data_IF_471082474310
#
_entry.id   IF_471082474310
#
_cell.length_a   1.000
_cell.length_b   1.000
_cell.length_c   1.000
_cell.angle_alpha   90.00
_cell.angle_beta   90.00
_cell.angle_gamma   90.00
#
_symmetry.space_group_name_H-M   'P 1'
#
loop_
_entity.id
_entity.type
_entity.pdbx_description
1 polymer ?
#
# COMPACT_ATOMS: atom_id res chain seq x y z
N UNK A 1 15.27 -7.05 23.52
CA UNK A 1 13.84 -7.43 23.11
C UNK A 1 13.51 -8.46 22.40
N UNK A 2 11.92 -8.68 21.99
CA UNK A 2 11.50 -9.51 20.97
C UNK A 2 11.72 -9.27 19.61
N UNK A 3 11.77 -9.52 19.01
CA UNK A 3 11.46 -9.64 17.17
C UNK A 3 11.54 -10.26 16.06
N UNK A 4 10.50 -10.32 15.30
CA UNK A 4 10.47 -11.50 14.16
C UNK A 4 11.45 -11.25 12.80
N UNK A 5 12.52 -12.23 13.00
CA UNK A 5 13.66 -11.97 11.65
C UNK A 5 13.98 -12.75 10.61
N UNK A 6 13.76 -12.23 9.75
CA UNK A 6 14.17 -13.17 8.74
C UNK A 6 15.21 -13.35 8.61
N UNK A 7 15.94 -14.57 8.99
CA UNK A 7 17.72 -14.72 8.78
C UNK A 7 18.61 -15.44 7.60
N UNK A 8 17.39 -15.95 6.67
CA UNK A 8 18.21 -16.14 5.50
C UNK A 8 16.59 -16.65 4.74
N UNK A 9 16.77 -16.75 3.14
CA UNK A 9 15.01 -17.00 2.28
C UNK A 9 14.84 -18.38 2.59
N UNK A 10 13.67 -18.05 3.14
CA UNK A 10 12.27 -18.72 3.75
C UNK A 10 12.49 -19.15 5.00
N UNK A 11 13.52 -18.27 6.04
CA UNK A 11 13.78 -18.85 7.29
C UNK A 11 13.41 -17.78 8.12
N UNK A 12 12.26 -17.30 9.09
CA UNK A 12 11.74 -16.33 9.70
C UNK A 12 11.55 -17.04 11.24
N UNK A 13 12.49 -16.44 11.84
CA UNK A 13 12.07 -17.02 13.66
C UNK A 13 12.08 -15.63 14.83
N UNK A 14 11.61 -16.24 15.67
CA UNK A 14 11.25 -15.28 16.55
C UNK A 14 12.32 -15.00 17.54
N UNK A 15 13.31 -14.17 17.80
CA UNK A 15 14.23 -13.87 18.37
C UNK A 15 13.94 -13.55 19.82
N UNK A 16 14.68 -13.21 21.20
CA UNK A 16 14.39 -12.49 22.26
C UNK A 16 15.55 -11.69 22.56
N UNK A 17 17.11 -11.69 21.62
CA UNK A 17 18.08 -10.86 21.90
C UNK A 17 18.53 -9.80 20.98
N UNK A 18 17.41 -9.18 20.48
CA UNK A 18 17.82 -8.35 19.51
C UNK A 18 18.60 -7.06 20.36
N UNK A 19 18.82 -6.41 19.53
CA UNK A 19 19.25 -4.86 20.34
C UNK A 19 18.14 -3.96 20.53
N UNK A 20 17.87 -3.16 21.64
CA UNK A 20 16.33 -2.69 21.75
C UNK A 20 17.13 -0.55 21.59
N UNK A 21 16.39 -0.16 20.82
CA UNK A 21 16.83 1.43 20.62
C UNK A 21 17.11 1.62 21.99
N UNK A 22 17.81 2.39 21.84
CA UNK A 22 18.32 3.58 23.03
C UNK A 22 17.94 4.87 23.28
N UNK A 23 17.62 5.91 24.51
CA UNK A 23 16.68 6.85 24.49
C UNK A 23 16.75 7.80 22.56
N UNK A 24 15.75 8.03 22.64
CA UNK A 24 15.90 9.04 21.36
C UNK A 24 16.40 10.15 21.23
N UNK A 25 16.71 10.74 20.28
CA UNK A 25 18.16 11.87 19.87
C UNK A 25 16.96 13.08 19.31
N UNK A 26 17.68 14.12 18.97
CA UNK A 26 17.20 15.17 18.59
C UNK A 26 16.44 14.41 17.19
N UNK A 27 15.02 14.82 17.74
CA UNK A 27 14.18 14.87 16.49
C UNK A 27 13.52 13.29 16.73
N UNK A 28 14.36 12.62 16.92
CA UNK A 28 13.24 11.16 16.58
C UNK A 28 12.38 10.79 17.85
N UNK A 29 11.87 9.36 17.65
CA UNK A 29 10.45 9.05 18.56
C UNK A 29 10.64 7.66 18.72
N UNK A 30 10.59 6.63 19.73
CA UNK A 30 10.74 5.42 20.03
C UNK A 30 8.72 5.10 20.28
N UNK A 31 8.53 4.02 19.36
CA UNK A 31 7.31 3.87 19.11
C UNK A 31 7.37 2.17 19.27
N UNK A 32 6.35 1.55 20.03
CA UNK A 32 6.12 0.48 20.41
C UNK A 32 4.67 -0.29 19.24
N UNK A 33 5.39 -0.82 18.25
CA UNK A 33 4.09 -1.52 17.05
C UNK A 33 2.92 -2.30 17.97
N UNK A 34 1.99 -1.67 17.60
CA UNK A 34 0.69 -2.41 17.94
C UNK A 34 0.00 -3.11 17.12
N UNK A 35 0.24 -3.03 15.93
CA UNK A 35 -0.45 -3.66 14.18
C UNK A 35 0.50 -3.87 13.38
N UNK A 36 0.87 -4.77 12.55
CA UNK A 36 1.73 -5.17 11.41
C UNK A 36 1.23 -5.36 10.40
N UNK A 37 0.87 -5.04 9.19
CA UNK A 37 0.14 -5.47 8.11
C UNK A 37 1.03 -5.94 7.26
N UNK A 38 0.49 -7.53 6.69
CA UNK A 38 1.81 -7.95 5.67
C UNK A 38 1.61 -7.55 4.52
N UNK A 39 2.37 -6.97 3.20
CA UNK A 39 2.48 -6.70 1.90
C UNK A 39 3.22 -7.73 1.02
N UNK A 40 2.52 -7.81 -0.19
CA UNK A 40 3.50 -8.74 -0.94
C UNK A 40 4.81 -8.40 -1.49
N UNK A 41 5.28 -7.59 -1.19
CA UNK A 41 6.83 -7.32 -1.06
C UNK A 41 7.62 -7.80 0.32
N UNK A 42 6.76 -8.27 1.23
CA UNK A 42 7.10 -9.12 2.44
C UNK A 42 7.74 -10.30 1.96
N UNK A 43 6.81 -11.38 1.30
CA UNK A 43 6.52 -11.94 0.54
C UNK A 43 8.20 -12.60 -0.19
N UNK A 44 8.38 -11.43 -1.62
CA UNK A 44 9.36 -11.27 -2.35
C UNK A 44 10.71 -10.93 -1.32
N UNK A 45 10.52 -10.11 -0.10
CA UNK A 45 11.58 -10.60 0.65
C UNK A 45 11.71 -11.58 1.13
N UNK A 46 11.17 -12.36 1.58
CA UNK A 46 11.24 -13.63 2.62
C UNK A 46 11.67 -14.56 1.56
N UNK A 47 11.19 -14.61 0.44
CA UNK A 47 11.76 -15.93 -0.68
C UNK A 47 13.33 -15.15 -1.34
N UNK A 48 13.98 -13.91 -0.66
CA UNK A 48 15.07 -14.02 -1.03
C UNK A 48 15.26 -12.64 -2.60
N UNK A 49 14.09 -12.58 -3.42
CA UNK A 49 13.83 -12.05 -4.52
C UNK A 49 14.26 -10.50 -4.48
N UNK A 50 14.17 -10.09 -3.44
CA UNK A 50 14.48 -8.00 -3.42
C UNK A 50 16.10 -8.32 -3.33
N UNK A 51 16.82 -8.90 -2.81
CA UNK A 51 18.61 -8.87 -2.36
C UNK A 51 19.15 -8.43 -3.52
N UNK A 52 18.70 -8.66 -4.74
CA UNK A 52 19.43 -8.28 -5.99
C UNK A 52 18.44 -7.25 -6.56
N UNK A 53 17.57 -6.95 -5.98
CA UNK A 53 16.66 -5.83 -6.96
C UNK A 53 16.70 -4.63 -6.55
N UNK A 54 16.83 -4.69 -5.24
CA UNK A 54 16.62 -3.48 -4.37
C UNK A 54 18.09 -3.58 -3.26
N UNK A 55 18.86 -4.22 -3.16
CA UNK A 55 20.27 -4.32 -2.27
C UNK A 55 19.52 -4.59 -0.81
N UNK A 56 18.48 -5.59 -0.65
CA UNK A 56 18.21 -5.84 0.53
C UNK A 56 19.18 -6.56 1.35
N UNK A 57 19.30 -6.54 2.32
CA UNK A 57 20.32 -7.56 3.58
C UNK A 57 19.37 -7.93 4.64
N UNK A 58 19.85 -9.66 4.62
CA UNK A 58 19.73 -10.41 5.74
C UNK A 58 20.66 -10.47 6.92
N UNK A 59 20.82 -10.72 8.09
CA UNK A 59 19.28 -10.88 8.90
C UNK A 59 18.25 -9.35 8.71
N UNK A 60 17.14 -9.21 8.99
CA UNK A 60 16.15 -8.43 8.98
C UNK A 60 15.07 -8.30 9.68
N UNK A 61 14.82 -7.48 10.35
CA UNK A 61 13.38 -7.39 10.75
C UNK A 61 12.47 -6.95 10.30
N UNK A 62 11.28 -7.63 9.34
CA UNK A 62 10.40 -6.50 8.65
C UNK A 62 9.06 -6.18 9.09
N UNK A 63 8.40 -5.64 8.01
CA UNK A 63 6.89 -5.02 8.40
C UNK A 63 7.49 -3.26 8.34
N UNK A 64 6.56 -3.08 6.94
CA UNK A 64 6.34 -1.35 7.21
C UNK A 64 5.17 -1.29 6.94
N UNK A 65 4.08 -1.50 7.22
CA UNK A 65 2.62 -0.98 6.96
C UNK A 65 2.29 -1.37 8.77
N UNK A 66 2.38 -0.33 9.42
CA UNK A 66 2.81 -0.25 11.01
C UNK A 66 1.99 0.82 11.37
N UNK A 67 0.87 0.22 12.81
CA UNK A 67 0.62 1.50 13.49
C UNK A 67 1.10 1.53 14.95
N UNK A 68 1.22 2.02 15.82
CA UNK A 68 2.09 1.95 16.73
C UNK A 68 1.60 2.83 17.99
N UNK A 69 2.71 2.83 18.89
CA UNK A 69 1.69 3.97 20.06
C UNK A 69 3.72 4.23 20.43
N UNK A 70 3.35 5.60 20.59
CA UNK A 70 4.95 6.41 21.22
C UNK A 70 4.77 6.02 22.30
N UNK A 71 6.47 5.68 22.61
CA UNK A 71 6.95 5.37 24.27
C UNK A 71 7.45 6.49 24.47
N UNK A 72 8.51 7.32 23.59
CA UNK A 72 9.45 8.13 24.24
C UNK A 72 9.55 8.86 23.02
N UNK A 73 9.97 10.46 23.40
CA UNK A 73 10.11 11.16 22.86
C UNK A 73 11.10 12.07 22.63
N UNK A 74 11.96 12.22 21.78
CA UNK A 74 13.69 13.03 21.51
C UNK A 74 13.42 14.21 21.78
N UNK A 75 14.03 15.46 22.24
CA UNK A 75 14.89 16.58 22.16
C UNK A 75 14.38 17.53 20.73
N UNK A 76 13.30 18.67 20.44
CA UNK A 76 13.23 18.98 18.93
C UNK A 76 12.04 18.17 18.61
N UNK A 77 11.12 17.17 19.07
CA UNK A 77 10.08 16.99 18.06
C UNK A 77 9.10 17.61 18.41
N UNK A 78 8.00 17.80 17.15
CA UNK A 78 6.66 18.32 16.72
C UNK A 78 5.61 18.38 17.84
N UNK A 79 5.08 19.36 18.26
CA UNK A 79 4.18 19.06 19.10
C UNK A 79 3.14 18.26 18.33
N UNK A 80 2.52 17.10 19.53
CA UNK A 80 1.90 16.42 18.74
C UNK A 80 2.09 14.92 18.99
N UNK A 81 3.38 14.93 19.51
CA UNK A 81 4.16 13.48 19.26
C UNK A 81 3.92 13.53 21.54
N UNK A 82 3.89 12.33 21.72
CA UNK A 82 3.77 12.46 23.04
C UNK A 82 3.45 11.09 23.26
N UNK A 83 3.89 10.66 24.72
CA UNK A 83 4.01 8.71 24.58
C UNK A 83 1.99 9.09 25.30
N UNK A 84 2.18 7.45 24.34
CA UNK A 84 0.32 7.10 24.56
C UNK A 84 -0.14 7.54 23.49
N UNK A 85 0.36 8.67 22.63
CA UNK A 85 -0.68 8.82 21.33
C UNK A 85 -0.45 7.81 20.53
N UNK A 86 -1.34 7.49 19.75
CA UNK A 86 -1.08 6.49 18.42
C UNK A 86 -0.41 7.14 17.14
N UNK A 87 0.46 6.25 16.39
CA UNK A 87 0.82 6.97 14.91
C UNK A 87 0.67 5.76 14.04
N UNK A 88 0.53 6.08 12.76
CA UNK A 88 0.91 5.62 11.74
C UNK A 88 2.39 5.95 11.00
N UNK A 89 3.17 4.37 10.65
CA UNK A 89 4.77 4.91 10.37
C UNK A 89 4.90 4.93 8.90
N UNK A 90 5.22 6.07 8.33
CA UNK A 90 5.42 6.50 6.66
C UNK A 90 7.01 5.89 6.33
N UNK A 91 7.00 3.83 6.11
CA UNK A 91 7.81 3.77 5.80
C UNK A 91 9.36 4.14 5.26
N UNK A 92 9.24 5.23 4.23
CA UNK A 92 10.10 5.76 3.38
C UNK A 92 11.03 6.80 3.81
N UNK A 93 12.14 6.40 3.32
CA UNK A 93 13.19 7.60 3.90
C UNK A 93 13.82 8.02 2.61
N UNK A 94 13.71 9.12 2.44
CA UNK A 94 14.20 9.77 0.90
C UNK A 94 15.11 10.38 1.39
N UNK A 95 16.68 10.61 0.34
CA UNK A 95 17.70 11.11 0.62
C UNK A 95 17.97 13.04 0.41
N UNK A 96 16.78 13.33 -0.24
CA UNK A 96 16.42 14.71 0.01
C UNK A 96 17.79 15.33 -1.17
N UNK A 97 18.65 14.67 -1.64
CA UNK A 97 19.62 15.31 -2.55
C UNK A 97 19.67 14.79 -3.92
N UNK A 98 19.00 13.65 -4.17
CA UNK A 98 19.31 13.48 -5.73
C UNK A 98 17.69 14.52 -6.40
N UNK A 99 17.91 13.65 -7.96
CA UNK A 99 17.00 14.43 -8.98
C UNK A 99 16.00 14.76 -8.63
N UNK A 100 15.10 13.41 -8.28
CA UNK A 100 13.88 13.30 -7.78
C UNK A 100 13.17 13.84 -6.63
N UNK A 101 14.27 14.19 -5.39
CA UNK A 101 14.05 14.62 -3.93
C UNK A 101 13.55 16.14 -4.48
N UNK A 102 14.70 16.47 -5.18
CA UNK A 102 14.98 18.09 -5.50
C UNK A 102 13.51 18.58 -6.23
N UNK A 103 12.88 17.32 -7.06
CA UNK A 103 11.69 17.48 -7.64
C UNK A 103 10.47 17.45 -6.77
N UNK A 104 10.53 17.46 -5.60
CA UNK A 104 9.59 17.01 -4.50
C UNK A 104 9.01 15.65 -5.08
N UNK A 105 9.25 14.89 -5.51
CA UNK A 105 9.39 13.16 -5.86
C UNK A 105 10.35 12.54 -5.07
N UNK A 106 10.30 12.56 -4.03
CA UNK A 106 11.18 11.73 -2.87
C UNK A 106 10.57 10.56 -2.73
N UNK A 107 9.51 9.69 -3.13
CA UNK A 107 9.04 8.36 -3.48
C UNK A 107 9.57 7.58 -4.22
N UNK A 108 10.28 8.25 -5.49
CA UNK A 108 11.30 7.30 -6.25
C UNK A 108 12.40 8.24 -6.23
N UNK A 109 13.01 8.39 -5.29
CA UNK A 109 14.17 8.75 -4.86
C UNK A 109 15.55 7.26 -5.16
N UNK A 110 16.26 8.03 -5.84
CA UNK A 110 17.24 7.07 -6.27
C UNK A 110 18.54 6.08 -5.14
N UNK A 111 18.02 7.10 -4.13
CA UNK A 111 18.33 6.30 -2.55
C UNK A 111 18.16 6.08 -2.06
N UNK A 112 16.47 5.56 -1.45
CA UNK A 112 15.95 5.49 -0.58
C UNK A 112 16.29 4.22 0.42
N UNK A 113 15.67 4.48 1.78
CA UNK A 113 15.67 3.09 2.23
C UNK A 113 14.35 3.35 3.00
N UNK A 114 13.80 1.99 3.19
CA UNK A 114 12.81 1.78 3.52
C UNK A 114 12.39 0.39 4.71
N UNK A 115 11.52 0.79 6.00
CA UNK A 115 11.74 -0.34 7.04
C UNK A 115 11.52 -1.13 6.55
N UNK A 116 11.62 -2.38 7.43
CA UNK A 116 11.14 -3.48 7.09
C UNK A 116 12.02 -4.39 5.68
N UNK A 117 12.67 -3.56 4.66
CA UNK A 117 13.63 -3.80 3.93
C UNK A 117 14.83 -3.70 3.48
N UNK A 118 15.18 -2.45 4.28
CA UNK A 118 16.59 -2.16 4.03
C UNK A 118 17.17 -1.41 5.47
N UNK A 119 16.25 -1.19 6.27
CA UNK A 119 16.20 -1.00 8.01
C UNK A 119 15.35 -1.85 8.94
N UNK A 120 15.12 -2.35 9.94
CA UNK A 120 14.56 -3.05 10.77
C UNK A 120 12.92 -2.37 10.43
N UNK A 121 12.09 -3.18 10.66
CA UNK A 121 10.68 -2.86 10.62
C UNK A 121 9.79 -2.88 11.57
N UNK A 122 8.58 -2.89 11.80
CA UNK A 122 7.50 -2.88 12.86
C UNK A 122 7.45 -4.40 13.50
N UNK A 123 8.46 -5.24 12.94
CA UNK A 123 7.57 -6.41 13.86
C UNK A 123 8.96 -6.96 14.89
N UNK A 124 9.05 -5.82 15.58
CA UNK A 124 9.73 -5.69 17.07
C UNK A 124 8.75 -5.46 18.19
N UNK A 125 9.25 -5.44 19.51
CA UNK A 125 8.83 -4.55 20.55
C UNK A 125 8.89 -3.19 20.51
N UNK A 126 9.84 -2.93 20.13
CA UNK A 126 10.23 -0.98 20.01
C UNK A 126 10.75 -1.01 18.49
N UNK A 127 10.54 0.05 18.17
CA UNK A 127 11.34 1.23 17.17
C UNK A 127 11.58 2.60 16.99
N UNK A 128 12.99 2.85 16.59
CA UNK A 128 13.49 4.46 16.70
C UNK A 128 13.08 4.77 15.42
N UNK A 129 12.34 5.86 15.14
CA UNK A 129 11.74 7.01 13.88
C UNK A 129 12.21 8.19 13.93
N UNK A 130 12.65 8.73 12.51
CA UNK A 130 12.60 9.87 12.65
C UNK A 130 10.89 10.53 12.64
N UNK A 131 10.87 12.18 13.39
CA UNK A 131 9.51 12.08 13.53
C UNK A 131 9.01 12.60 12.15
N UNK A 132 9.59 12.54 11.12
CA UNK A 132 8.68 13.05 9.59
C UNK A 132 8.04 12.17 9.67
N UNK A 133 8.70 10.72 10.03
CA UNK A 133 7.69 9.45 9.46
C UNK A 133 6.61 8.88 10.37
N UNK A 134 6.40 9.71 11.42
CA UNK A 134 5.61 9.35 12.42
C UNK A 134 4.67 10.40 12.77
N UNK A 135 3.34 9.71 12.42
CA UNK A 135 1.98 10.72 12.44
C UNK A 135 0.87 9.82 12.90
N UNK A 136 0.45 10.85 13.36
CA UNK A 136 -0.34 10.46 15.04
C UNK A 136 -1.56 10.47 13.90
N UNK A 137 -2.41 9.17 14.43
CA UNK A 137 -3.78 8.52 13.95
C UNK A 137 -4.75 8.56 14.83
N UNK A 138 -5.88 9.15 14.84
CA UNK A 138 -6.85 8.79 15.51
C UNK A 138 -7.64 7.32 15.83
N UNK A 139 -7.69 6.89 14.59
CA UNK A 139 -8.51 5.23 14.66
C UNK A 139 -8.03 4.45 15.65
N UNK A 140 -9.08 4.10 16.59
CA UNK A 140 -8.86 3.42 17.97
C UNK A 140 -8.39 1.94 17.45
N UNK A 141 -8.58 1.30 16.49
CA UNK A 141 -8.09 -0.06 15.66
C UNK A 141 -7.01 -0.17 15.24
N UNK A 142 -5.80 -0.71 15.89
CA UNK A 142 -4.80 -0.72 15.12
C UNK A 142 -4.42 -1.18 14.23
N UNK A 143 -4.92 -2.56 13.95
CA UNK A 143 -5.25 -3.14 12.51
C UNK A 143 -5.56 -2.27 11.50
N UNK A 144 -6.15 -1.07 11.56
CA UNK A 144 -7.45 -0.71 10.88
C UNK A 144 -6.31 0.53 10.31
N UNK A 145 -5.69 1.18 11.86
CA UNK A 145 -4.51 2.25 11.37
C UNK A 145 -3.23 1.08 10.60
N UNK A 146 -2.97 0.61 10.57
CA UNK A 146 -1.88 -0.01 10.25
C UNK A 146 -2.31 0.33 8.66
N UNK A 147 -3.27 0.02 8.05
CA UNK A 147 -3.74 0.03 6.69
C UNK A 147 -3.62 1.33 6.14
N UNK A 148 -3.23 2.52 6.63
CA UNK A 148 -2.75 4.04 6.38
C UNK A 148 -1.58 3.87 5.41
N UNK A 149 -0.79 2.58 5.20
CA UNK A 149 0.42 2.65 4.64
C UNK A 149 0.20 1.65 3.19
N UNK A 150 -0.46 0.65 2.81
CA UNK A 150 -1.52 0.65 1.76
C UNK A 150 -2.32 1.29 1.75
N UNK A 151 -3.11 2.40 2.27
CA UNK A 151 -3.94 3.55 1.52
C UNK A 151 -3.42 4.70 0.99
N UNK A 152 -2.21 4.83 1.40
CA UNK A 152 -0.88 6.13 0.66
C UNK A 152 -0.69 5.15 -0.62
N UNK A 153 -0.62 4.40 -0.68
CA UNK A 153 -0.50 3.70 -2.04
C UNK A 153 -1.25 4.02 -2.83
N UNK A 154 -3.16 3.48 -2.90
CA UNK A 154 -3.76 4.44 -3.55
C UNK A 154 -3.82 5.75 -3.38
N UNK A 155 -3.85 6.33 -2.23
CA UNK A 155 -3.99 8.07 -2.43
C UNK A 155 -3.00 8.29 -3.53
N UNK A 156 -1.93 7.86 -3.58
CA UNK A 156 -0.65 7.83 -4.78
C UNK A 156 -1.41 7.77 -6.19
N UNK A 157 -2.13 6.45 -6.26
CA UNK A 157 -2.79 6.14 -7.68
C UNK A 157 -3.38 7.33 -7.72
N UNK A 158 -4.54 7.66 -7.40
CA UNK A 158 -5.83 8.61 -7.37
C UNK A 158 -4.99 9.81 -8.15
N UNK A 159 -4.29 10.17 -7.21
CA UNK A 159 -3.48 11.52 -7.51
C UNK A 159 -2.75 11.76 -8.81
N UNK A 160 -2.30 10.44 -9.19
CA UNK A 160 -0.97 10.50 -10.59
C UNK A 160 -2.25 10.03 -11.47
N UNK A 161 -3.76 9.68 -11.23
CA UNK A 161 -4.39 9.42 -12.21
C UNK A 161 -5.60 10.56 -12.41
N UNK A 162 -4.96 11.78 -11.62
CA UNK A 162 -6.37 12.91 -11.47
C UNK A 162 -7.51 12.54 -11.17
N UNK A 163 -8.16 11.47 -10.51
CA UNK A 163 -9.06 11.29 -10.65
C UNK A 163 -10.01 12.06 -9.52
N UNK A 164 -11.00 12.70 -10.27
CA UNK A 164 -12.21 13.89 -9.37
C UNK A 164 -13.64 13.83 -9.34
N UNK A 165 -13.85 14.57 -8.79
CA UNK A 165 -15.53 13.96 -8.53
C UNK A 165 -16.66 14.66 -9.55
N UNK A 166 -17.38 13.41 -9.81
CA UNK A 166 -18.04 12.93 -10.88
C UNK A 166 -17.74 12.42 -12.11
N UNK A 167 -16.49 11.84 -12.11
CA UNK A 167 -15.56 10.80 -12.80
C UNK A 167 -15.98 9.35 -12.96
N UNK A 168 -15.70 8.61 -13.32
CA UNK A 168 -15.71 7.20 -13.30
C UNK A 168 -14.77 6.53 -13.85
N UNK A 169 -14.54 5.92 -12.59
CA UNK A 169 -12.78 5.16 -12.57
C UNK A 169 -13.39 4.14 -12.83
N UNK A 170 -12.66 2.88 -13.21
CA UNK A 170 -12.36 1.77 -13.48
C UNK A 170 -10.94 1.02 -12.69
N UNK A 171 -10.95 0.20 -11.58
CA UNK A 171 -10.17 -0.68 -11.02
C UNK A 171 -10.01 -1.88 -11.01
N UNK A 172 -9.13 -2.74 -11.77
CA UNK A 172 -8.31 -3.83 -11.50
C UNK A 172 -7.83 -4.14 -10.72
N UNK A 173 -8.40 -5.51 -10.38
CA UNK A 173 -8.10 -6.23 -9.06
C UNK A 173 -8.70 -5.39 -7.86
N UNK A 174 -9.20 -6.47 -6.91
CA UNK A 174 -10.46 -6.10 -6.14
C UNK A 174 -9.25 -6.40 -4.46
N UNK A 175 -8.28 -6.45 -4.91
CA UNK A 175 -7.27 -6.48 -3.57
C UNK A 175 -7.19 -5.53 -2.56
N UNK A 176 -6.31 -5.93 -1.58
CA UNK A 176 -6.12 -5.13 -0.84
C UNK A 176 -5.89 -3.48 -1.35
N UNK A 177 -5.08 -2.76 -2.57
CA UNK A 177 -4.68 -1.92 -3.19
C UNK A 177 -5.73 -1.18 -3.72
N UNK A 178 -6.51 -2.15 -4.79
CA UNK A 178 -7.25 -1.84 -5.55
C UNK A 178 -8.61 -1.54 -4.28
N UNK A 179 -9.35 -1.81 -3.54
CA UNK A 179 -10.10 -1.62 -2.76
C UNK A 179 -9.76 -0.17 -1.71
N UNK A 180 -8.40 0.14 -1.84
CA UNK A 180 -8.06 1.32 -0.98
C UNK A 180 -8.05 2.30 -2.13
N UNK A 181 -7.50 2.17 -3.26
CA UNK A 181 -8.28 2.90 -4.66
C UNK A 181 -9.51 3.00 -4.59
N UNK A 182 -10.24 2.49 -4.73
CA UNK A 182 -12.24 2.74 -4.95
C UNK A 182 -12.28 3.23 -3.39
N UNK A 183 -12.23 2.86 -2.04
CA UNK A 183 -12.27 4.29 -1.23
C UNK A 183 -11.66 5.08 -1.38
N UNK A 184 -10.54 5.72 -2.15
CA UNK A 184 -10.02 7.14 -1.90
C UNK A 184 -10.78 7.61 -3.22
N UNK A 185 -10.83 6.67 -4.53
CA UNK A 185 -11.66 7.09 -5.43
C UNK A 185 -13.43 7.33 -5.10
N UNK A 186 -13.82 6.58 -4.11
CA UNK A 186 -15.45 7.47 -3.59
C UNK A 186 -14.82 8.50 -3.08
N UNK A 187 -14.29 8.81 -2.23
CA UNK A 187 -13.76 9.78 -1.26
C UNK A 187 -14.00 10.88 -2.18
N UNK A 188 -12.78 11.11 -3.25
CA UNK A 188 -13.49 12.34 -4.04
C UNK A 188 -14.48 12.29 -5.01
N UNK A 189 -15.52 12.00 -4.51
CA UNK A 189 -16.98 11.82 -5.58
C UNK A 189 -16.54 11.24 -6.84
N UNK A 190 -15.68 10.58 -7.02
CA UNK A 190 -15.49 9.54 -8.41
C UNK A 190 -16.95 8.00 -8.11
N UNK A 191 -17.51 7.91 -9.02
CA UNK A 191 -18.11 6.54 -9.25
C UNK A 191 -16.55 5.83 -9.68
N UNK A 192 -17.06 4.22 -8.56
CA UNK A 192 -15.77 3.61 -9.01
C UNK A 192 -16.30 2.12 -9.57
N UNK A 193 -16.15 1.27 -10.76
CA UNK A 193 -15.66 -0.06 -11.41
C UNK A 193 -14.86 -0.88 -10.95
N UNK A 194 -15.12 -2.15 -9.64
CA UNK A 194 -14.44 -2.58 -9.87
C UNK A 194 -14.45 -4.14 -10.23
N UNK A 195 -13.45 -4.57 -10.91
CA UNK A 195 -13.18 -6.15 -11.81
C UNK A 195 -12.21 -6.72 -11.03
N UNK A 196 -12.79 -8.06 -11.05
CA UNK A 196 -11.72 -9.09 -9.94
C UNK A 196 -12.50 -10.32 -10.38
N UNK A 197 -11.55 -11.80 -10.37
CA UNK A 197 -11.99 -13.18 -10.52
C UNK A 197 -12.95 -13.73 -8.97
N UNK A 198 -12.58 -12.63 -7.90
CA UNK A 198 -13.35 -13.22 -7.21
C UNK A 198 -14.37 -12.72 -6.60
N UNK A 199 -15.94 -13.21 -6.99
CA UNK A 199 -16.58 -12.04 -6.31
C UNK A 199 -16.88 -11.92 -4.61
N UNK A 200 -16.11 -12.39 -3.55
CA UNK A 200 -16.15 -12.18 -2.31
C UNK A 200 -15.37 -10.99 -2.10
N UNK A 201 -14.79 -10.65 -3.08
CA UNK A 201 -13.63 -9.82 -2.78
C UNK A 201 -14.37 -8.54 -3.45
N UNK A 202 -15.23 -8.46 -5.13
CA UNK A 202 -15.90 -7.68 -5.43
C UNK A 202 -17.26 -7.38 -4.01
N UNK A 203 -17.64 -7.85 -3.63
CA UNK A 203 -18.81 -8.03 -2.44
C UNK A 203 -18.40 -6.74 -1.12
N UNK A 204 -16.74 -6.83 -0.98
CA UNK A 204 -16.45 -5.91 0.28
C UNK A 204 -16.29 -4.78 -0.57
N UNK A 205 -16.33 -4.40 -2.01
CA UNK A 205 -15.95 -3.45 -2.48
C UNK A 205 -17.61 -2.68 -2.76
N UNK A 206 -18.35 -3.46 -3.23
CA UNK A 206 -19.94 -2.85 -3.18
C UNK A 206 -20.04 -2.58 -1.81
N UNK A 207 -19.64 -3.36 -0.36
CA UNK A 207 -20.37 -2.50 0.87
C UNK A 207 -19.46 -1.54 0.86
N UNK A 208 -18.43 -1.50 0.37
CA UNK A 208 -18.08 0.28 0.66
C UNK A 208 -18.56 1.35 -0.15
N UNK A 209 -19.41 1.07 -1.68
CA UNK A 209 -19.65 2.08 -2.27
C UNK A 209 -19.43 2.07 -3.81
N UNK A 210 -18.68 0.95 -3.67
CA UNK A 210 -18.17 0.80 -5.45
C UNK A 210 -19.31 -0.03 -6.39
N UNK A 211 -19.21 -0.20 -7.56
CA UNK A 211 -19.63 -1.39 -8.39
C UNK A 211 -18.73 -2.20 -8.57
N UNK A 212 -19.26 -3.73 -9.03
CA UNK A 212 -18.48 -4.14 -9.30
C UNK A 212 -18.67 -5.38 -10.52
N UNK A 213 -17.82 -6.07 -11.11
CA UNK A 213 -17.86 -7.21 -12.07
C UNK A 213 -16.56 -8.05 -12.41
N UNK A 214 -17.55 -9.02 -12.28
CA UNK A 214 -16.12 -10.24 -12.60
C UNK A 214 -15.67 -10.29 -13.99
N UNK A 215 -13.99 -10.75 -13.40
CA UNK A 215 -12.96 -10.82 -14.79
C UNK A 215 -13.93 -12.06 -15.40
N UNK A 216 -14.10 -11.54 -16.39
CA UNK A 216 -14.54 -12.84 -17.51
C UNK A 216 -14.04 -12.56 -19.24
N UNK A 217 -12.83 -11.67 -19.18
CA UNK A 217 -11.72 -11.98 -20.29
C UNK A 217 -11.84 -10.40 -20.92
N UNK A 218 -10.89 -9.64 -21.45
CA UNK A 218 -10.39 -8.44 -21.67
C UNK A 218 -11.56 -7.91 -22.44
N UNK A 219 -12.02 -8.66 -23.63
CA UNK A 219 -13.15 -7.86 -24.25
C UNK A 219 -14.43 -7.62 -23.80
N UNK A 220 -14.87 -8.86 -22.88
CA UNK A 220 -16.26 -8.40 -21.94
C UNK A 220 -15.89 -7.72 -21.18
N UNK A 221 -14.79 -7.55 -20.56
CA UNK A 221 -14.99 -6.56 -19.44
C UNK A 221 -15.01 -4.63 -20.56
N UNK A 222 -13.75 -4.86 -21.00
CA UNK A 222 -14.04 -3.73 -21.63
C UNK A 222 -15.67 -3.15 -22.68
N UNK A 223 -16.47 -3.99 -22.61
CA UNK A 223 -18.06 -3.49 -23.35
C UNK A 223 -17.99 -3.62 -21.71
N UNK A 224 -18.54 -4.71 -21.13
CA UNK A 224 -19.42 -4.13 -19.83
C UNK A 224 -18.29 -2.59 -19.22
N UNK A 225 -17.58 -2.51 -18.98
CA UNK A 225 -17.00 -1.09 -18.26
C UNK A 225 -17.24 0.08 -19.12
N UNK A 226 -17.82 0.19 -20.09
CA UNK A 226 -17.99 1.17 -21.32
C UNK A 226 -19.27 1.04 -20.88
N UNK A 227 -20.30 0.48 -21.04
CA UNK A 227 -21.66 0.58 -20.52
C UNK A 227 -22.21 1.17 -19.37
N UNK A 228 -21.42 0.39 -18.29
CA UNK A 228 -20.99 1.29 -16.79
C UNK A 228 -20.96 2.77 -17.22
N UNK A 229 -19.87 3.03 -17.71
CA UNK A 229 -19.70 4.49 -18.09
C UNK A 229 -20.57 5.48 -18.61
N UNK A 230 -21.56 5.03 -19.33
CA UNK A 230 -22.09 5.37 -20.51
C UNK A 230 -21.47 5.90 -21.53
N UNK A 231 -21.76 7.37 -22.52
CA UNK A 231 -21.11 7.50 -23.40
C UNK A 231 -20.17 8.25 -22.73
N UNK A 232 -18.89 7.96 -24.12
CA UNK A 232 -17.58 8.39 -23.97
C UNK A 232 -16.39 7.49 -23.20
N UNK A 233 -17.43 6.26 -22.64
CA UNK A 233 -16.38 5.36 -21.69
C UNK A 233 -16.22 5.89 -20.33
N UNK A 234 -15.03 5.00 -19.63
CA UNK A 234 -14.31 5.18 -18.44
C UNK A 234 -13.31 6.26 -18.79
N UNK A 235 -12.77 7.24 -18.05
CA UNK A 235 -12.68 8.75 -18.63
C UNK A 235 -11.05 8.29 -17.40
N UNK A 236 -10.97 7.17 -16.63
CA UNK A 236 -9.73 6.50 -16.14
C UNK A 236 -9.23 5.24 -15.34
N UNK A 237 -8.86 4.41 -16.01
CA UNK A 237 -8.57 3.39 -15.57
C UNK A 237 -7.63 2.79 -14.66
N UNK A 238 -7.13 1.95 -13.07
CA UNK A 238 -5.93 2.20 -12.49
C UNK A 238 -6.10 0.44 -12.50
N UNK A 239 -4.58 -0.28 -12.71
CA UNK A 239 -4.53 -1.28 -12.79
C UNK A 239 -3.72 -1.92 -10.96
N UNK A 240 -4.31 -2.12 -10.67
CA UNK A 240 -3.86 -2.90 -9.10
C UNK A 240 -3.16 -4.16 -9.31
N UNK A 241 -3.19 -4.66 -10.57
CA UNK A 241 -3.07 -6.56 -10.63
C UNK A 241 -1.53 -6.75 -11.58
N UNK A 242 -1.05 -5.48 -12.35
CA UNK A 242 0.08 -6.34 -12.35
C UNK A 242 0.14 -6.90 -14.05
N UNK A 243 -0.81 -7.29 -14.26
CA UNK A 243 -1.61 -8.35 -14.93
C UNK A 243 -1.51 -7.87 -16.59
N UNK A 244 -0.60 -8.42 -17.59
CA UNK A 244 -0.61 -8.17 -18.70
C UNK A 244 -1.96 -7.92 -20.00
N UNK A 245 -3.13 -9.19 -19.16
CA UNK A 245 -4.26 -8.64 -20.26
C UNK A 245 -5.60 -7.65 -19.38
N UNK A 246 -5.27 -7.64 -17.85
CA UNK A 246 -5.74 -6.29 -17.23
C UNK A 246 -5.23 -4.84 -17.65
N UNK A 247 -3.87 -4.96 -17.91
CA UNK A 247 -3.31 -3.51 -18.60
C UNK A 247 -3.72 -2.83 -20.16
N UNK A 248 -3.37 -4.24 -20.53
CA UNK A 248 -4.39 -4.18 -22.18
C UNK A 248 -5.75 -3.84 -22.39
N UNK A 249 -6.39 -4.44 -21.58
CA UNK A 249 -8.12 -4.10 -21.34
C UNK A 249 -8.08 -2.53 -20.65
N UNK A 250 -7.48 -1.75 -19.80
CA UNK A 250 -7.21 -0.33 -19.55
C UNK A 250 -7.12 0.29 -20.35
N UNK A 251 -5.81 -0.28 -21.37
CA UNK A 251 -5.54 1.05 -22.42
C UNK A 251 -6.48 0.79 -23.62
N UNK A 252 -7.34 -0.05 -23.57
CA UNK A 252 -8.28 -0.28 -24.47
C UNK A 252 -9.51 0.48 -24.37
N UNK A 253 -10.26 -0.09 -22.46
CA UNK A 253 -11.42 0.81 -22.51
C UNK A 253 -11.21 2.02 -22.36
N UNK A 254 -10.12 2.82 -22.28
CA UNK A 254 -10.33 4.20 -21.87
C UNK A 254 -10.45 5.24 -23.45
N UNK A 255 -11.42 6.60 -23.17
CA UNK A 255 -11.46 7.20 -24.53
C UNK A 255 -10.23 8.31 -24.71
N UNK A 256 -10.45 8.73 -25.96
CA UNK A 256 -9.53 9.72 -26.35
C UNK A 256 -9.74 10.69 -25.40
N UNK A 257 -7.72 11.21 -25.03
CA UNK A 257 -7.45 12.06 -24.06
C UNK A 257 -7.69 11.58 -22.28
N UNK A 258 -8.22 9.69 -22.49
CA UNK A 258 -7.97 9.25 -21.37
C UNK A 258 -6.45 8.57 -20.27
N UNK A 259 -7.14 8.09 -19.29
CA UNK A 259 -5.64 7.85 -18.36
C UNK A 259 -5.53 6.53 -17.62
N UNK A 260 -4.79 5.93 -17.95
CA UNK A 260 -4.53 4.79 -17.31
C UNK A 260 -3.20 4.99 -16.45
N UNK A 261 -3.25 4.49 -15.02
CA UNK A 261 -2.35 4.30 -14.09
C UNK A 261 -1.91 2.92 -13.30
N UNK A 262 -1.16 2.43 -14.03
CA UNK A 262 -0.46 1.18 -13.47
C UNK A 262 0.21 1.49 -12.19
N UNK A 263 -0.17 0.55 -11.00
CA UNK A 263 0.05 0.25 -9.87
C UNK A 263 0.67 -0.98 -9.27
N UNK A 264 0.25 -1.94 -10.05
CA UNK A 264 0.20 -3.27 -10.05
C UNK A 264 1.79 -3.75 -10.08
N UNK A 265 3.19 -4.00 -9.82
CA UNK A 265 3.96 -5.22 -9.98
C UNK A 265 4.12 -6.13 -10.01
N UNK A 266 4.65 -6.77 -11.05
CA UNK A 266 4.78 -8.03 -11.45
C UNK A 266 6.05 -7.94 -12.63
N UNK A 267 6.62 -9.38 -12.81
CA UNK A 267 7.62 -9.68 -13.99
C UNK A 267 7.00 -9.69 -15.07
N UNK A 268 6.40 -9.16 -15.50
CA UNK A 268 5.31 -9.59 -16.85
C UNK A 268 5.95 -8.86 -17.63
N UNK A 269 6.11 -8.55 -19.23
CA UNK A 269 6.58 -8.02 -20.07
C UNK A 269 4.84 -7.69 -20.44
N UNK A 270 4.26 -6.54 -21.15
CA UNK A 270 3.13 -6.10 -21.60
C UNK A 270 3.55 -5.53 -23.03
N UNK A 271 2.98 -6.28 -24.18
CA UNK A 271 2.88 -5.88 -25.37
C UNK A 271 1.43 -4.76 -25.54
N UNK A 272 1.86 -3.55 -26.03
CA UNK A 272 0.75 -2.40 -26.14
C UNK A 272 0.79 -1.87 -27.72
N UNK A 273 -0.30 -1.79 -28.13
CA UNK A 273 -0.10 -0.92 -29.82
C UNK A 273 -0.20 0.16 -29.46
N UNK A 274 0.92 0.35 -30.23
CA UNK A 274 1.68 2.26 -30.44
C UNK A 274 0.40 3.24 -31.02
N UNK A 275 -0.89 2.65 -31.77
CA UNK A 275 -1.74 3.54 -32.34
C UNK A 275 -2.53 4.01 -30.90
N UNK A 276 -2.56 2.94 -30.10
CA UNK A 276 -3.54 2.84 -29.14
C UNK A 276 -3.06 4.40 -28.32
N UNK A 277 -1.50 4.74 -27.71
CA UNK A 277 -1.65 6.03 -27.54
C UNK A 277 -1.22 7.28 -28.25
N UNK A 278 -1.04 6.85 -29.51
CA UNK A 278 -1.21 8.30 -30.51
C UNK A 278 -2.29 8.78 -30.85
N UNK A 279 -3.30 7.72 -31.25
CA UNK A 279 -4.82 7.90 -32.12
C UNK A 279 -5.63 8.32 -30.70
N UNK A 280 -5.38 8.14 -29.75
CA UNK A 280 -6.21 8.38 -28.13
C UNK A 280 -5.71 9.66 -27.56
N UNK A 281 -4.50 10.07 -27.57
CA UNK A 281 -3.23 10.95 -26.95
C UNK A 281 -3.11 10.58 -25.61
N UNK A 282 -3.26 9.30 -25.17
CA UNK A 282 -3.40 8.72 -23.96
C UNK A 282 -2.46 8.90 -22.58
N UNK A 283 -2.69 9.81 -21.66
CA UNK A 283 -1.52 9.54 -20.39
C UNK A 283 -1.74 7.84 -19.79
N UNK A 284 -0.56 7.27 -19.64
CA UNK A 284 -0.65 6.31 -19.26
C UNK A 284 0.77 6.85 -18.13
N UNK A 285 0.19 6.13 -16.68
CA UNK A 285 1.33 6.88 -15.49
C UNK A 285 1.44 5.18 -14.90
N UNK A 286 3.06 5.22 -14.64
CA UNK A 286 3.24 4.59 -13.53
C UNK A 286 3.03 5.31 -12.20
N UNK A 287 2.80 4.93 -11.12
CA UNK A 287 3.14 4.92 -10.16
C UNK A 287 3.88 3.91 -8.74
N UNK A 288 4.57 5.03 -7.76
CA UNK A 288 5.12 3.94 -6.85
C UNK A 288 5.28 4.59 -5.49
N UNK A 289 5.45 3.86 -4.61
CA UNK A 289 5.34 4.23 -2.92
C UNK A 289 4.32 5.32 -2.81
N UNK A 290 4.80 6.67 -1.83
CA UNK A 290 4.14 7.51 -1.75
C UNK A 290 4.81 8.75 -1.09
N UNK A 291 4.55 9.92 -1.38
CA UNK A 291 5.01 10.87 -0.90
C UNK A 291 4.93 11.00 0.63
N UNK A 292 5.22 11.90 1.87
CA UNK A 292 5.25 12.29 3.28
C UNK A 292 3.62 13.10 3.27
N UNK A 293 3.39 13.75 1.90
CA UNK A 293 2.02 14.62 1.95
C UNK A 293 0.94 13.74 1.56
N UNK A 294 1.16 12.87 0.89
CA UNK A 294 0.39 11.90 0.24
C UNK A 294 -0.07 10.58 1.40
N UNK A 295 0.81 10.12 2.40
CA UNK A 295 0.85 9.19 3.46
C UNK A 295 -0.36 10.21 4.66
N UNK A 296 0.51 11.67 4.88
CA UNK A 296 -0.44 12.26 6.19
C UNK A 296 -2.16 12.39 5.33
N UNK A 297 -2.25 12.65 4.00
CA UNK A 297 -3.68 12.37 2.93
C UNK A 297 -4.57 11.10 3.50
N UNK A 298 -3.29 9.66 3.25
CA UNK A 298 -3.74 8.89 3.74
C UNK A 298 -4.48 8.44 4.83
N UNK A 299 -3.74 8.69 6.00
CA UNK A 299 -4.24 8.51 7.32
C UNK A 299 -5.22 9.64 7.79
N UNK A 300 -5.30 10.86 7.46
CA UNK A 300 -7.04 11.52 7.32
C UNK A 300 -8.10 10.65 6.68
N UNK A 301 -7.72 10.08 5.03
CA UNK A 301 -8.31 9.28 4.72
C UNK A 301 -9.03 7.85 5.51
N UNK A 302 -8.21 7.59 6.38
CA UNK A 302 -8.43 5.87 6.78
C UNK A 302 -8.73 6.30 8.31
N UNK A 303 -9.03 7.77 8.81
CA UNK A 303 -9.73 8.25 10.24
C UNK A 303 -10.96 8.72 9.42
N UNK A 304 -11.47 8.82 8.50
CA UNK A 304 -12.80 9.09 7.98
C UNK A 304 -13.82 7.75 7.09
N UNK A 305 -12.28 6.64 7.10
CA UNK A 305 -13.06 5.53 6.16
C UNK A 305 -12.89 4.25 6.92
N UNK A 306 -12.65 4.32 8.37
CA UNK A 306 -12.36 3.45 8.97
C UNK A 306 -13.03 1.86 8.67
N UNK A 307 -14.68 2.00 8.65
CA UNK A 307 -15.35 1.03 8.38
C UNK A 307 -15.56 0.81 7.59
N UNK A 308 -15.51 1.56 6.25
CA UNK A 308 -15.26 0.83 4.82
C UNK A 308 -13.84 -0.11 4.58
N UNK A 309 -12.97 -0.08 5.22
CA UNK A 309 -11.36 -0.10 5.33
C UNK A 309 -11.44 -1.57 6.17
N UNK A 310 -12.07 -1.38 7.52
CA UNK A 310 -11.75 -2.63 8.25
C UNK A 310 -12.09 -3.92 7.84
N UNK A 311 -13.17 -4.25 6.55
CA UNK A 311 -13.55 -5.53 6.08
C UNK A 311 -12.06 -5.80 5.36
N UNK A 312 -10.98 -5.11 4.97
CA UNK A 312 -9.89 -5.26 3.99
C UNK A 312 -8.46 -7.02 5.20
N UNK A 313 -8.92 -6.26 6.56
CA UNK A 313 -8.28 -6.97 7.49
C UNK A 313 -9.11 -8.57 7.81
N UNK A 314 -8.85 -9.35 7.01
CA UNK A 314 -9.23 -10.90 6.82
C UNK A 314 -9.16 -11.40 8.07
N UNK A 315 -7.52 -11.38 8.62
CA UNK A 315 -6.58 -12.18 9.26
C UNK A 315 -5.78 -11.44 10.33
N UNK A 316 -5.54 -11.87 11.73
CA UNK A 316 -4.81 -11.22 12.83
C UNK A 316 -4.50 -12.44 13.27
N UNK A 317 -3.21 -12.45 13.50
CA UNK A 317 -2.13 -13.06 14.25
C UNK A 317 -1.07 -12.75 15.14
N UNK A 318 -1.10 -13.44 16.37
CA UNK A 318 -0.23 -13.13 17.80
C UNK A 318 0.96 -13.01 17.10
N UNK A 319 2.05 -12.07 17.72
CA UNK A 319 3.27 -11.72 17.37
C UNK A 319 4.30 -12.85 17.39
N UNK A 320 3.54 -14.04 18.12
CA UNK A 320 4.69 -15.24 18.53
C UNK A 320 4.08 -16.06 16.89
N UNK A 321 3.38 -15.61 16.46
CA UNK A 321 2.75 -16.34 15.10
C UNK A 321 3.22 -15.70 13.83
N UNK A 322 4.30 -14.60 13.88
CA UNK A 322 4.46 -14.06 12.47
C UNK A 322 5.18 -14.56 12.15
N UNK A 323 5.97 -15.42 11.61
CA UNK A 323 6.65 -16.28 11.16
C UNK A 323 5.17 -17.15 10.01
N UNK A 324 4.64 -17.81 10.97
CA UNK A 324 3.10 -18.79 10.19
C UNK A 324 2.45 -17.70 9.68
N UNK A 325 2.14 -16.61 10.42
CA UNK A 325 1.16 -15.81 9.27
C UNK A 325 1.53 -14.96 8.39
N UNK A 326 2.92 -14.94 8.18
CA UNK A 326 3.32 -14.56 6.64
C UNK A 326 3.63 -15.66 5.74
N UNK A 327 3.86 -16.99 6.30
CA UNK A 327 4.10 -18.46 5.07
C UNK A 327 2.19 -18.77 4.95
N UNK A 328 1.28 -18.23 5.77
CA UNK A 328 -0.47 -18.55 5.85
C UNK A 328 -0.63 -17.52 4.73
N UNK A 329 -0.18 -16.06 4.67
CA UNK A 329 -0.68 -15.59 3.84
C UNK A 329 0.10 -15.50 2.47
N UNK A 330 0.90 -16.37 2.16
CA UNK A 330 1.54 -16.66 0.65
C UNK A 330 0.97 -17.71 0.81
N UNK A 331 0.57 -18.95 1.13
CA UNK A 331 -0.23 -19.90 0.66
C UNK A 331 -1.77 -19.82 0.25
N UNK A 332 -2.14 -18.68 0.80
CA UNK A 332 -3.69 -18.44 0.83
C UNK A 332 -4.47 -17.11 0.17
N UNK A 333 -3.60 -17.36 -1.06
CA UNK A 333 -4.08 -15.87 -1.83
C UNK A 333 -5.52 -15.49 -1.96
N UNK A 334 -6.15 -16.02 -2.10
CA UNK A 334 -7.38 -16.15 -2.47
C UNK A 334 -8.81 -16.03 -1.43
N UNK A 335 -7.98 -16.78 -0.21
CA UNK A 335 -8.78 -16.07 1.19
C UNK A 335 -8.81 -15.21 1.84
N UNK A 336 -6.86 -14.36 1.51
CA UNK A 336 -6.45 -13.39 2.61
C UNK A 336 -7.01 -12.02 1.60
N UNK A 337 -6.97 -11.12 2.26
CA UNK A 337 -6.95 -10.21 1.75
C UNK A 337 -6.08 -9.13 2.47
N UNK A 338 -5.86 -8.58 3.95
CA UNK A 338 -4.93 -8.00 4.42
C UNK A 338 -4.86 -9.02 5.45
N UNK A 339 -3.65 -9.83 5.81
CA UNK A 339 -2.91 -10.15 6.96
C UNK A 339 -2.29 -9.26 8.32
N UNK A 340 -2.43 -9.22 9.52
CA UNK A 340 -1.89 -8.68 10.09
C UNK A 340 -1.30 -8.91 11.45
N UNK A 341 0.02 -8.73 12.13
CA UNK A 341 0.48 -9.52 13.03
C UNK A 341 0.63 -8.00 13.98
N UNK A 342 -0.43 -8.94 15.31
CA UNK A 342 -0.59 -7.78 16.29
C UNK A 342 0.63 -7.81 16.95
N UNK A 343 0.94 -6.41 18.08
CA UNK A 343 1.90 -6.29 18.13
C UNK A 343 3.02 -7.06 19.31
N UNK A 344 4.04 -7.14 19.95
CA UNK A 344 4.47 -7.89 20.86
C UNK A 344 4.41 -7.45 21.71
#
# INVERSE_FOLDING_TARGET
>A
MRAAVTEAPGTMSIRDDTREPGPPGPGEVVVRPEAVGICGSDFHFYAGELHELVGATLPRVQGHEVAAVVEAVGPECRDGLAPGVRVALWPLTPCGACRPCRMGRGNVCERFSLIGIHTDGGLQERLAMPQGQVFPIAEERPEVAALAEPVSIAVRAVNRGRVAAGERAVVFGAGPIGQAIAVAALERGAAVLLVDPLEHRLEIGRRAGADGIPWSGAEEVVERAREWAGDGGPPVALDATGAPDAIRAAVDMVPPAGRVVIVGMGPHEVALRVGSFTEKELDVLGTSVCTAAEFAEAVALVERNGDRLAPLVTHQFAFDRAPEALVYAMENPTETMKVVIRGA
#
